data_IF_880226987239
#
_entry.id   IF_880226987239
#
_cell.length_a   1.000
_cell.length_b   1.000
_cell.length_c   1.000
_cell.angle_alpha   90.00
_cell.angle_beta   90.00
_cell.angle_gamma   90.00
#
_symmetry.space_group_name_H-M   'P 1'
#
loop_
_entity.id
_entity.type
_entity.pdbx_description
1 polymer ?
#
# COMPACT_ATOMS: atom_id res chain seq x y z
N UNK A 1 -1.97 23.12 18.75
CA UNK A 1 -3.37 23.45 17.73
C UNK A 1 -2.49 22.91 16.72
N UNK A 2 -3.24 21.83 16.33
CA UNK A 2 -2.64 21.61 15.00
C UNK A 2 -3.81 22.29 13.80
N UNK A 3 -2.67 22.76 12.69
CA UNK A 3 -3.20 23.90 11.76
C UNK A 3 -4.64 22.73 11.13
N UNK A 4 -5.71 22.56 11.26
CA UNK A 4 -7.01 22.24 10.98
C UNK A 4 -7.67 23.48 10.07
N UNK A 5 -7.72 23.16 8.51
CA UNK A 5 -8.65 24.43 7.69
C UNK A 5 -7.93 25.00 7.15
N UNK A 6 -6.56 24.98 6.85
CA UNK A 6 -5.65 25.28 5.06
C UNK A 6 -5.96 24.53 4.40
N UNK A 7 -7.00 24.84 3.30
CA UNK A 7 -7.19 24.91 2.02
C UNK A 7 -5.58 24.47 1.67
N UNK A 8 -5.34 23.08 1.40
CA UNK A 8 -3.75 22.49 0.58
C UNK A 8 -3.87 23.20 -0.50
N UNK A 9 -3.11 24.03 -1.26
CA UNK A 9 -3.32 24.61 -2.26
C UNK A 9 -3.02 23.54 -3.23
N UNK A 10 -3.74 23.03 -4.45
CA UNK A 10 -3.56 21.92 -5.66
C UNK A 10 -1.95 22.90 -6.21
N UNK A 11 -1.63 21.80 -7.32
CA UNK A 11 -0.34 22.56 -8.61
C UNK A 11 -0.55 23.79 -9.20
N UNK A 12 -1.95 24.06 -9.34
CA UNK A 12 -2.07 25.26 -9.88
C UNK A 12 -2.82 26.63 -8.99
N UNK A 13 -2.84 26.35 -7.66
CA UNK A 13 -3.07 27.30 -6.32
C UNK A 13 -4.67 27.10 -6.01
N UNK A 14 -5.11 25.83 -6.76
CA UNK A 14 -6.60 26.01 -6.30
C UNK A 14 -7.01 25.13 -5.27
N UNK A 15 -8.40 25.07 -4.68
CA UNK A 15 -8.60 24.25 -3.56
C UNK A 15 -8.46 22.63 -4.60
N UNK A 16 -8.01 21.28 -4.06
CA UNK A 16 -8.08 20.13 -4.72
C UNK A 16 -9.68 18.86 -4.29
N UNK A 17 -9.84 19.87 -3.88
CA UNK A 17 -11.87 19.77 -3.50
C UNK A 17 -12.17 19.04 -4.66
N UNK A 18 -12.68 17.59 -4.90
CA UNK A 18 -13.57 16.67 -5.50
C UNK A 18 -12.32 15.92 -7.04
N UNK A 19 -11.36 16.00 -6.66
CA UNK A 19 -10.48 15.46 -7.47
C UNK A 19 -9.39 14.81 -6.79
N UNK A 20 -9.81 13.45 -6.01
CA UNK A 20 -8.93 12.33 -5.58
C UNK A 20 -7.78 12.12 -5.87
N UNK A 21 -7.77 12.12 -7.59
CA UNK A 21 -6.63 11.60 -8.26
C UNK A 21 -5.51 12.63 -7.96
N UNK A 22 -5.66 13.86 -8.12
CA UNK A 22 -5.18 15.13 -8.03
C UNK A 22 -4.62 15.13 -6.58
N UNK A 23 -5.44 14.89 -5.34
CA UNK A 23 -4.92 14.80 -4.08
C UNK A 23 -4.02 13.71 -3.91
N UNK A 24 -4.33 12.49 -4.22
CA UNK A 24 -3.37 11.66 -4.04
C UNK A 24 -2.14 11.55 -4.70
N UNK A 25 -1.90 12.24 -5.96
CA UNK A 25 -0.88 13.24 -6.75
C UNK A 25 0.11 13.79 -5.68
N UNK A 26 -0.79 14.79 -5.25
CA UNK A 26 -0.07 15.98 -4.25
C UNK A 26 0.95 15.29 -3.19
N UNK A 27 0.15 14.94 -2.68
CA UNK A 27 0.20 14.36 -1.58
C UNK A 27 1.24 13.10 -1.56
N UNK A 28 1.34 12.49 -2.35
CA UNK A 28 2.73 11.25 -2.74
C UNK A 28 3.52 11.77 -3.05
N UNK A 29 3.83 12.86 -3.34
CA UNK A 29 4.83 13.88 -3.94
C UNK A 29 5.15 14.77 -2.67
N UNK A 30 4.22 15.23 -1.57
CA UNK A 30 4.88 15.94 -0.94
C UNK A 30 5.44 14.83 0.13
N UNK A 31 4.88 14.06 0.77
CA UNK A 31 5.45 12.74 1.53
C UNK A 31 7.03 12.12 1.19
N UNK A 32 7.27 12.01 -0.48
CA UNK A 32 8.59 11.90 -0.72
C UNK A 32 9.57 12.96 -0.54
N UNK A 33 8.85 14.25 -0.71
CA UNK A 33 9.68 15.14 -0.35
C UNK A 33 10.16 15.22 1.27
N UNK A 34 9.18 15.25 2.00
CA UNK A 34 8.96 15.46 3.15
C UNK A 34 9.31 14.37 4.53
N UNK A 35 9.95 12.85 3.64
CA UNK A 35 10.30 11.98 4.13
C UNK A 35 12.12 12.19 4.23
N UNK A 36 12.62 12.94 3.73
CA UNK A 36 14.15 13.06 3.79
C UNK A 36 13.95 14.29 4.86
N UNK A 37 13.15 14.73 5.27
CA UNK A 37 13.43 15.77 6.27
C UNK A 37 12.84 15.47 7.82
N UNK A 38 14.16 15.26 8.41
CA UNK A 38 13.90 15.06 10.17
C UNK A 38 14.13 13.30 10.32
N UNK A 39 14.24 12.79 11.26
CA UNK A 39 15.03 11.75 11.74
C UNK A 39 14.04 10.12 11.54
N UNK A 40 14.25 9.11 11.28
CA UNK A 40 13.92 8.08 11.58
C UNK A 40 12.82 8.01 9.99
N UNK A 41 12.34 6.32 10.06
CA UNK A 41 11.39 6.12 8.93
C UNK A 41 10.07 6.25 8.99
N UNK A 42 10.09 6.97 7.63
CA UNK A 42 8.40 7.31 7.68
C UNK A 42 7.23 5.90 6.75
N UNK A 43 5.91 6.34 7.04
CA UNK A 43 5.26 5.58 6.14
C UNK A 43 4.26 5.97 5.61
N UNK A 44 4.05 6.32 4.26
CA UNK A 44 2.90 6.36 3.34
C UNK A 44 2.29 5.25 3.53
N UNK A 45 0.74 5.42 4.24
CA UNK A 45 -0.32 4.37 3.94
C UNK A 45 -1.24 5.00 3.07
N UNK A 46 -1.78 3.92 2.44
CA UNK A 46 -3.14 4.36 1.17
C UNK A 46 -3.76 2.93 1.14
N UNK A 47 -4.96 3.50 1.64
CA UNK A 47 -5.66 2.35 1.45
C UNK A 47 -6.73 2.41 0.29
N UNK A 48 -7.24 1.15 0.19
CA UNK A 48 -7.52 0.86 -1.43
C UNK A 48 -7.06 1.55 -2.49
N UNK A 49 -6.13 1.41 -2.75
CA UNK A 49 -4.50 2.12 -4.01
C UNK A 49 -5.71 1.79 -5.41
N UNK A 50 -6.29 0.68 -5.12
CA UNK A 50 -6.65 0.19 -6.72
C UNK A 50 -7.62 1.16 -6.96
N UNK A 51 -8.11 2.11 -6.27
CA UNK A 51 -9.15 3.00 -6.98
C UNK A 51 -8.59 4.01 -7.77
N UNK A 52 -7.56 4.11 -7.47
CA UNK A 52 -6.44 5.22 -8.23
C UNK A 52 -5.64 4.55 -9.61
N UNK A 53 -5.69 3.28 -9.84
CA UNK A 53 -5.41 2.65 -10.89
C UNK A 53 -6.00 1.62 -11.59
N UNK A 54 -5.15 1.01 -12.02
CA UNK A 54 -5.97 -1.10 -12.46
C UNK A 54 -4.21 -1.71 -12.10
N UNK A 55 -4.06 -2.74 -12.29
CA UNK A 55 -3.45 -3.81 -12.25
C UNK A 55 -1.81 -3.54 -13.13
N UNK A 56 -2.37 -2.87 -14.44
CA UNK A 56 -1.07 -2.04 -15.18
C UNK A 56 -1.19 -0.84 -15.09
N UNK A 57 -1.35 -0.28 -14.54
CA UNK A 57 -1.53 1.15 -14.77
C UNK A 57 -1.40 2.09 -13.03
N UNK A 58 -0.10 2.42 -12.48
CA UNK A 58 -0.67 3.44 -10.92
C UNK A 58 0.11 4.24 -11.46
N UNK A 59 -0.48 5.48 -10.55
CA UNK A 59 0.67 6.61 -10.64
C UNK A 59 1.71 6.44 -10.37
N UNK A 60 2.74 7.04 -11.56
CA UNK A 60 4.06 7.77 -11.61
C UNK A 60 4.30 8.00 -10.43
N UNK A 61 3.88 8.64 -9.09
CA UNK A 61 4.46 9.73 -7.98
C UNK A 61 4.67 7.94 -6.76
N UNK A 62 3.45 7.20 -7.04
CA UNK A 62 3.25 5.75 -6.05
C UNK A 62 4.24 5.06 -6.43
N UNK A 63 4.56 4.72 -8.43
CA UNK A 63 5.65 4.23 -8.65
C UNK A 63 7.29 4.76 -7.85
N UNK A 64 7.07 5.86 -7.89
CA UNK A 64 8.70 6.55 -7.18
C UNK A 64 8.87 6.18 -6.05
N UNK A 65 7.86 6.01 -4.89
CA UNK A 65 7.95 5.82 -3.44
C UNK A 65 7.95 4.27 -3.71
N UNK A 66 7.47 3.10 -4.40
CA UNK A 66 7.60 2.22 -4.33
C UNK A 66 8.90 1.63 -4.59
N UNK A 67 8.95 2.15 -5.96
CA UNK A 67 11.09 2.09 -6.20
C UNK A 67 12.00 2.33 -5.02
N UNK A 68 11.99 3.40 -5.14
CA UNK A 68 12.90 4.56 -4.16
C UNK A 68 12.63 5.05 -3.04
N UNK A 69 11.31 4.73 -2.16
CA UNK A 69 11.13 5.14 -1.31
C UNK A 69 11.98 5.05 -0.15
N UNK A 70 12.35 3.75 0.16
CA UNK A 70 13.02 3.11 0.80
C UNK A 70 14.72 3.55 1.06
N UNK A 71 15.24 3.95 0.20
CA UNK A 71 16.63 4.74 0.02
C UNK A 71 16.26 6.31 0.63
N UNK A 72 14.90 6.72 0.84
CA UNK A 72 14.11 8.09 1.05
C UNK A 72 14.11 8.16 2.26
N UNK A 73 14.08 6.87 3.19
CA UNK A 73 13.25 6.56 4.37
C UNK A 73 12.07 6.79 4.75
N UNK A 74 11.22 6.96 3.18
CA UNK A 74 9.68 6.42 2.88
C UNK A 74 9.13 4.78 2.77
N UNK A 75 8.78 4.47 3.95
CA UNK A 75 8.22 2.89 3.22
C UNK A 75 6.82 3.65 3.12
N UNK A 76 6.20 1.68 1.75
CA UNK A 76 4.83 1.96 1.53
C UNK A 76 4.15 1.37 1.89
N UNK A 77 2.96 1.64 2.90
CA UNK A 77 1.66 0.45 3.57
C UNK A 77 0.91 0.69 2.36
N UNK A 78 -0.11 -0.28 2.19
CA UNK A 78 -1.52 -0.16 1.07
C UNK A 78 -2.05 -1.83 1.34
N UNK A 79 -3.52 -1.56 1.28
CA UNK A 79 -4.44 -2.32 2.04
C UNK A 79 -5.41 -2.57 0.61
N UNK A 80 -6.23 -3.55 0.18
CA UNK A 80 -6.75 -3.93 -0.70
C UNK A 80 -7.42 -5.43 -0.73
N UNK A 81 -8.93 -5.35 -0.64
CA UNK A 81 -9.73 -6.24 -0.82
C UNK A 81 -9.46 -7.20 -2.24
N UNK A 82 -9.22 -6.50 -3.01
CA UNK A 82 -8.95 -7.70 -4.45
C UNK A 82 -7.86 -7.64 -4.55
N UNK A 83 -6.89 -8.56 -4.15
CA UNK A 83 -5.49 -8.52 -4.70
C UNK A 83 -5.14 -8.96 -5.96
N UNK A 84 -5.74 -9.34 -6.88
CA UNK A 84 -6.32 -9.76 -8.45
C UNK A 84 -5.98 -8.57 -9.45
N UNK A 85 -6.81 -7.32 -8.64
CA UNK A 85 -7.04 -6.07 -9.57
C UNK A 85 -5.52 -5.57 -9.18
N UNK A 86 -4.76 -5.76 -8.10
CA UNK A 86 -3.61 -4.38 -7.47
C UNK A 86 -2.54 -4.83 -8.33
N UNK A 87 -1.95 -3.43 -8.53
CA UNK A 87 -0.33 -3.34 -9.62
C UNK A 87 0.15 -4.34 -9.56
N UNK A 88 0.45 -4.94 -10.80
CA UNK A 88 1.76 -5.99 -10.20
C UNK A 88 3.04 -5.71 -9.82
N UNK A 89 3.51 -4.31 -10.56
CA UNK A 89 4.58 -4.51 -10.09
C UNK A 89 5.10 -3.83 -8.38
N UNK A 90 3.73 -3.34 -7.84
CA UNK A 90 3.46 -3.42 -6.67
C UNK A 90 3.39 -4.62 -5.76
N UNK A 91 2.48 -5.25 -6.02
CA UNK A 91 3.00 -7.00 -5.47
C UNK A 91 4.10 -7.57 -5.69
N UNK A 92 4.73 -7.54 -6.84
CA UNK A 92 6.26 -8.27 -6.99
C UNK A 92 7.01 -7.26 -6.30
N UNK A 93 7.39 -6.04 -5.75
CA UNK A 93 7.76 -5.68 -4.85
C UNK A 93 7.37 -5.40 -3.51
N UNK A 94 6.28 -6.00 -2.85
CA UNK A 94 5.70 -6.43 -1.06
C UNK A 94 6.81 -7.30 -0.96
N UNK A 95 7.66 -6.59 0.04
CA UNK A 95 8.17 -7.44 1.12
C UNK A 95 8.05 -7.95 1.98
N UNK A 96 6.60 -7.60 2.86
CA UNK A 96 5.22 -8.00 3.80
C UNK A 96 4.37 -7.85 3.27
N UNK A 97 3.74 -9.28 3.23
CA UNK A 97 2.19 -9.32 3.14
C UNK A 97 1.48 -9.94 4.64
N UNK A 98 0.75 -9.21 4.45
CA UNK A 98 -0.51 -9.23 5.57
C UNK A 98 -1.51 -9.34 4.92
N UNK A 99 -1.78 -11.11 5.05
CA UNK A 99 -2.79 -11.63 4.93
C UNK A 99 -4.35 -12.48 5.50
N UNK A 100 -5.37 -11.59 5.43
CA UNK A 100 -6.48 -12.19 6.12
C UNK A 100 -6.62 -13.50 5.15
N UNK A 101 -8.54 -13.23 6.20
CA UNK A 101 -9.32 -14.69 5.10
C UNK A 101 -9.54 -14.29 3.72
N UNK A 102 -9.02 -15.18 2.82
CA UNK A 102 -9.04 -15.31 1.81
C UNK A 102 -9.55 -16.49 0.94
N UNK A 103 -10.71 -16.38 -0.05
CA UNK A 103 -11.39 -17.77 -0.36
C UNK A 103 -11.56 -17.68 -2.02
N UNK A 104 -11.37 -16.15 -2.51
CA UNK A 104 -11.32 -16.25 -3.69
C UNK A 104 -10.27 -16.96 -4.80
N UNK A 105 -10.40 -18.16 -5.57
CA UNK A 105 -9.84 -18.42 -6.19
C UNK A 105 -8.58 -17.82 -6.84
N UNK A 106 -9.22 -16.71 -7.66
CA UNK A 106 -9.02 -16.09 -8.58
C UNK A 106 -7.42 -15.12 -7.88
N UNK A 107 -7.99 -14.64 -6.59
CA UNK A 107 -7.03 -13.71 -5.84
C UNK A 107 -6.17 -14.93 -5.08
N UNK A 108 -6.41 -15.91 -4.84
CA UNK A 108 -5.14 -17.05 -4.08
C UNK A 108 -4.00 -16.95 -4.89
N UNK A 109 -4.20 -17.46 -6.32
CA UNK A 109 -3.91 -17.90 -7.64
C UNK A 109 -2.75 -16.42 -7.87
N UNK A 110 -3.16 -15.30 -7.39
CA UNK A 110 -2.40 -14.23 -7.84
C UNK A 110 -1.30 -14.03 -6.46
N UNK A 111 -1.61 -14.68 -5.43
CA UNK A 111 -0.37 -14.42 -4.00
C UNK A 111 0.06 -15.60 -3.64
N UNK A 112 -0.22 -16.58 -4.74
CA UNK A 112 0.33 -18.01 -4.22
C UNK A 112 1.88 -18.29 -4.55
N UNK A 113 2.20 -17.31 -5.83
CA UNK A 113 3.37 -16.97 -6.26
C UNK A 113 4.69 -16.44 -5.32
N UNK A 114 3.86 -15.66 -4.46
CA UNK A 114 4.53 -14.93 -3.25
C UNK A 114 4.67 -15.36 -1.85
N UNK A 115 3.96 -16.58 -1.57
CA UNK A 115 3.67 -17.25 -0.46
C UNK A 115 2.85 -18.58 -0.82
N UNK A 116 3.80 -19.64 0.07
CA UNK A 116 2.45 -20.55 0.51
C UNK A 116 1.42 -20.55 1.60
N UNK A 117 1.34 -19.28 1.83
CA UNK A 117 0.43 -19.19 3.38
C UNK A 117 -1.11 -18.85 2.18
N UNK A 118 -0.82 -18.82 1.14
CA UNK A 118 -2.07 -18.73 0.10
C UNK A 118 -3.18 -19.89 0.66
N UNK A 119 -2.55 -21.37 0.45
CA UNK A 119 -2.76 -22.68 0.41
C UNK A 119 -3.90 -22.71 2.25
N UNK A 120 -3.57 -21.81 3.07
CA UNK A 120 -4.44 -21.80 4.49
C UNK A 120 -5.34 -20.51 4.52
N UNK A 121 -5.11 -19.26 4.22
CA UNK A 121 -5.80 -18.25 4.05
C UNK A 121 -7.58 -18.89 3.74
N UNK A 122 -7.96 -19.58 3.10
CA UNK A 122 -9.51 -19.78 2.95
C UNK A 122 -9.89 -20.47 4.38
N UNK A 123 -9.22 -21.18 5.57
CA UNK A 123 -9.54 -21.48 6.72
C UNK A 123 -9.12 -21.00 7.85
N UNK A 124 -8.65 -19.56 7.62
CA UNK A 124 -8.14 -18.92 8.59
C UNK A 124 -9.76 -17.99 9.31
N UNK A 125 -9.81 -18.24 10.71
CA UNK A 125 -10.81 -17.63 11.08
C UNK A 125 -11.03 -16.02 10.92
N UNK A 126 -12.32 -15.04 11.23
CA UNK A 126 -12.52 -14.02 10.58
C UNK A 126 -11.28 -13.47 12.28
N UNK A 127 -10.90 -12.08 11.57
CA UNK A 127 -10.09 -11.32 12.26
C UNK A 127 -8.61 -12.49 12.46
N UNK A 128 -8.12 -13.26 12.08
CA UNK A 128 -6.79 -14.09 11.99
C UNK A 128 -5.90 -13.15 10.80
N UNK A 129 -4.81 -13.06 11.01
CA UNK A 129 -4.27 -13.11 9.91
C UNK A 129 -2.58 -13.50 9.63
N UNK A 130 -2.08 -13.99 8.88
CA UNK A 130 -0.46 -14.43 8.78
C UNK A 130 0.01 -13.08 7.79
N UNK A 131 1.28 -12.91 8.96
CA UNK A 131 1.96 -11.72 7.93
C UNK A 131 3.50 -12.36 7.65
N UNK A 132 3.62 -12.45 6.50
CA UNK A 132 4.58 -13.01 6.01
C UNK A 132 6.03 -12.21 5.41
N UNK A 133 6.89 -12.04 5.96
CA UNK A 133 8.40 -11.00 4.95
C UNK A 133 8.94 -12.24 4.03
N UNK A 134 8.69 -11.88 3.08
CA UNK A 134 9.17 -12.20 1.99
C UNK A 134 10.87 -12.52 1.78
N UNK A 135 11.73 -11.40 2.66
CA UNK A 135 12.76 -11.17 2.12
C UNK A 135 13.48 -12.51 2.85
N UNK A 136 13.07 -12.87 4.51
CA UNK A 136 13.68 -13.77 5.13
C UNK A 136 13.29 -14.81 5.80
N UNK A 137 12.12 -14.73 5.09
CA UNK A 137 11.02 -15.95 5.33
C UNK A 137 10.46 -15.90 6.56
N UNK A 138 10.34 -15.18 7.47
CA UNK A 138 9.68 -14.81 8.56
C UNK A 138 8.32 -15.13 8.45
N UNK A 139 7.51 -16.07 9.32
CA UNK A 139 6.03 -16.14 9.55
C UNK A 139 5.27 -15.41 10.79
N UNK A 140 4.50 -14.94 10.87
CA UNK A 140 3.88 -14.07 12.44
C UNK A 140 2.69 -14.48 11.77
N UNK A 141 1.70 -15.53 13.32
CA UNK A 141 0.62 -15.62 12.72
C UNK A 141 -0.14 -14.36 14.45
N UNK A 142 -1.05 -13.95 13.90
CA UNK A 142 -2.13 -12.84 15.29
C UNK A 142 -3.08 -12.62 14.25
N UNK A 143 -4.18 -12.17 15.70
CA UNK A 143 -5.42 -11.96 15.52
C UNK A 143 -5.59 -10.45 16.03
N UNK A 144 -6.46 -9.86 15.40
CA UNK A 144 -6.98 -8.39 15.50
C UNK A 144 -7.83 -8.20 16.65
N UNK A 145 -9.05 -8.90 16.81
CA UNK A 145 -10.27 -8.87 17.56
C UNK A 145 -10.19 -10.43 18.20
#
# INVERSE_FOLDING_TARGET
MFPGDREVPGPDGKPLLNDAKAGLRWFANWCFTVSQWGEGRKILYVDELREFGNKFSVMPEINRIVRNGRFHGLQFLTSTQYPRDYHVDIRAGVTEWVLFNCSEPDDLDVIRPYTKAADVLPTLPRGHYIAVNRDEGGILRGRMF
#
